data_IF_625151155515
#
_entry.id   IF_625151155515
#
_cell.length_a   1.000
_cell.length_b   1.000
_cell.length_c   1.000
_cell.angle_alpha   90.00
_cell.angle_beta   90.00
_cell.angle_gamma   90.00
#
_symmetry.space_group_name_H-M   'P 1'
#
loop_
_entity.id
_entity.type
_entity.pdbx_description
1 polymer ?
#
# COMPACT_ATOMS: atom_id res chain seq x y z
N UNK A 1 23.45 -0.93 -7.20
CA UNK A 1 22.55 -1.57 -6.28
C UNK A 1 21.49 -1.02 -5.44
N UNK A 2 20.13 -1.63 -4.90
CA UNK A 2 18.98 -0.90 -4.60
C UNK A 2 19.09 -1.61 -3.47
N UNK A 3 18.68 -1.03 -2.10
CA UNK A 3 17.84 -1.74 -0.79
C UNK A 3 17.14 -1.09 -1.00
N UNK A 4 15.89 -1.92 -0.90
CA UNK A 4 14.52 -1.52 -0.35
C UNK A 4 14.15 -1.90 1.17
N UNK A 5 13.67 -0.94 1.71
CA UNK A 5 13.38 -0.95 3.32
C UNK A 5 11.92 -0.75 3.59
N UNK A 6 10.76 -1.79 3.41
CA UNK A 6 9.51 -1.78 3.97
C UNK A 6 9.06 -2.02 5.28
N UNK A 7 8.71 -0.95 5.47
CA UNK A 7 8.13 -1.69 7.10
C UNK A 7 6.75 -2.15 7.36
N UNK A 8 6.77 -2.45 8.01
CA UNK A 8 5.09 -3.56 8.00
C UNK A 8 4.93 -2.98 9.44
N UNK A 9 3.06 -3.02 9.82
CA UNK A 9 2.64 -2.98 11.11
C UNK A 9 2.53 -4.25 12.00
N UNK A 10 2.01 -5.33 10.52
CA UNK A 10 1.30 -6.26 11.32
C UNK A 10 1.91 -7.74 10.22
N UNK A 11 1.43 -9.05 10.68
CA UNK A 11 1.77 -10.28 10.21
C UNK A 11 1.47 -10.32 8.87
N UNK A 12 -0.13 -9.84 8.38
CA UNK A 12 -1.00 -9.86 7.46
C UNK A 12 0.15 -8.87 6.30
N UNK A 13 0.31 -8.13 6.88
CA UNK A 13 0.64 -7.19 6.11
C UNK A 13 2.51 -7.43 5.37
N UNK A 14 3.08 -8.31 6.54
CA UNK A 14 4.26 -8.41 6.35
C UNK A 14 3.99 -9.90 4.62
N UNK A 15 2.97 -10.80 4.92
CA UNK A 15 2.67 -11.80 4.07
C UNK A 15 2.42 -11.29 2.87
N UNK A 16 1.97 -9.98 2.61
CA UNK A 16 1.54 -9.60 1.59
C UNK A 16 2.79 -8.93 0.88
N UNK A 17 3.59 -8.61 1.60
CA UNK A 17 4.71 -7.86 1.13
C UNK A 17 5.97 -8.88 0.67
N UNK A 18 5.64 -9.87 1.38
CA UNK A 18 6.86 -11.26 0.51
C UNK A 18 5.80 -12.11 -0.16
N UNK A 19 4.66 -11.77 -0.08
CA UNK A 19 4.06 -12.55 -1.73
C UNK A 19 4.30 -11.57 -3.14
N UNK A 20 4.36 -9.93 -2.50
CA UNK A 20 4.58 -9.18 -4.05
C UNK A 20 6.30 -9.52 -4.35
N UNK A 21 7.12 -9.78 -3.12
CA UNK A 21 8.11 -10.12 -3.96
C UNK A 21 8.49 -11.53 -4.48
N UNK A 22 7.78 -12.45 -4.00
CA UNK A 22 8.25 -13.61 -4.11
C UNK A 22 7.71 -13.69 -5.64
N UNK A 23 6.66 -12.97 -6.38
CA UNK A 23 6.18 -12.72 -7.48
C UNK A 23 7.50 -12.35 -8.92
N UNK A 24 8.17 -11.49 -7.91
CA UNK A 24 9.40 -10.46 -8.49
C UNK A 24 10.45 -11.10 -8.86
N UNK A 25 10.48 -12.00 -7.51
CA UNK A 25 12.24 -13.19 -7.52
C UNK A 25 12.02 -13.76 -8.84
N UNK A 26 11.29 -14.28 -9.65
CA UNK A 26 11.20 -15.33 -11.26
C UNK A 26 12.17 -13.98 -11.79
N UNK A 27 11.75 -12.81 -12.01
CA UNK A 27 11.57 -11.48 -12.74
C UNK A 27 12.92 -10.86 -13.46
N UNK A 28 13.53 -10.88 -11.90
CA UNK A 28 15.08 -9.60 -11.42
C UNK A 28 15.44 -10.35 -10.50
N UNK A 29 16.46 -9.93 -10.49
CA UNK A 29 17.85 -10.30 -9.79
C UNK A 29 18.08 -9.66 -8.63
N UNK A 30 16.97 -10.47 -7.73
CA UNK A 30 17.33 -9.94 -6.50
C UNK A 30 17.36 -10.37 -4.99
N UNK A 31 18.01 -10.45 -4.00
CA UNK A 31 18.21 -10.86 -2.75
C UNK A 31 17.89 -10.29 -1.50
N UNK A 32 17.03 -11.47 -0.57
CA UNK A 32 16.16 -11.13 0.46
C UNK A 32 17.34 -11.85 1.11
N UNK A 33 18.45 -10.08 2.44
CA UNK A 33 19.24 -10.58 2.92
C UNK A 33 18.76 -11.48 3.93
N UNK A 34 19.86 -11.96 4.40
CA UNK A 34 19.72 -12.66 6.17
C UNK A 34 20.74 -12.34 6.43
N UNK A 35 19.95 -11.84 7.75
CA UNK A 35 21.14 -11.82 8.54
C UNK A 35 20.55 -9.97 9.27
N UNK A 36 21.20 -9.39 9.97
CA UNK A 36 20.56 -8.07 10.55
C UNK A 36 21.18 -6.73 9.98
N UNK A 37 19.97 -6.10 9.31
CA UNK A 37 20.32 -4.92 8.52
C UNK A 37 20.64 -3.75 10.01
N UNK A 38 21.37 -2.88 9.53
CA UNK A 38 21.83 -1.76 10.43
C UNK A 38 22.00 -0.37 9.72
N UNK A 39 20.61 0.22 10.16
CA UNK A 39 20.58 1.62 9.30
C UNK A 39 21.46 2.60 10.92
N UNK A 40 22.43 3.35 10.28
CA UNK A 40 23.30 4.25 11.09
C UNK A 40 23.47 5.57 10.41
N UNK A 41 23.27 6.43 11.70
CA UNK A 41 22.80 7.67 10.73
C UNK A 41 23.95 8.77 11.78
N UNK A 42 24.90 8.93 11.12
CA UNK A 42 25.80 9.86 12.15
C UNK A 42 27.06 10.34 10.86
N UNK A 43 28.06 10.84 11.77
CA UNK A 43 28.91 11.29 10.60
C UNK A 43 30.11 9.68 10.20
N UNK A 44 31.32 10.17 9.89
CA UNK A 44 32.43 8.71 9.59
C UNK A 44 33.05 8.78 10.44
N UNK A 45 33.08 9.31 11.69
CA UNK A 45 33.68 9.11 12.71
C UNK A 45 32.97 7.79 13.19
N UNK A 46 31.78 7.98 14.02
CA UNK A 46 31.01 7.08 14.42
C UNK A 46 30.87 6.08 13.74
N UNK A 47 30.56 5.89 12.31
CA UNK A 47 30.34 5.03 11.48
C UNK A 47 31.26 3.91 11.42
N UNK A 48 33.42 4.68 11.55
CA UNK A 48 34.64 3.84 11.63
C UNK A 48 35.03 3.66 13.05
N UNK A 49 34.08 3.60 14.16
CA UNK A 49 34.55 3.65 15.72
C UNK A 49 32.98 2.51 15.45
N UNK A 50 31.74 2.16 15.26
CA UNK A 50 31.03 1.30 15.25
C UNK A 50 31.30 0.00 14.54
N UNK A 51 32.17 0.50 13.34
CA UNK A 51 32.91 -1.02 12.24
C UNK A 51 33.83 -1.66 13.33
N UNK A 52 34.83 -0.80 13.87
CA UNK A 52 35.76 -1.45 14.26
C UNK A 52 35.42 -2.76 15.31
N UNK A 53 34.29 -1.87 15.98
CA UNK A 53 34.22 -2.89 17.37
C UNK A 53 33.45 -3.91 16.88
N UNK A 54 32.30 -3.92 15.41
CA UNK A 54 31.90 -5.16 15.28
C UNK A 54 32.76 -5.99 14.37
N UNK A 55 33.63 -5.79 13.91
CA UNK A 55 34.83 -5.79 13.27
C UNK A 55 35.10 -7.58 14.58
N UNK A 56 35.96 -6.42 15.55
CA UNK A 56 36.48 -6.82 16.40
C UNK A 56 35.48 -8.16 17.22
N UNK A 57 34.55 -8.53 16.97
CA UNK A 57 33.44 -9.39 17.50
C UNK A 57 33.30 -10.35 16.73
N UNK A 58 33.67 -10.95 15.62
CA UNK A 58 33.32 -11.19 14.19
C UNK A 58 34.09 -12.11 13.76
N UNK A 59 33.96 -13.40 13.71
CA UNK A 59 34.80 -14.52 13.34
C UNK A 59 34.79 -14.14 11.52
N UNK A 60 36.00 -13.92 10.95
CA UNK A 60 36.13 -13.72 9.50
C UNK A 60 35.11 -12.68 8.75
N UNK A 61 35.48 -11.83 9.45
CA UNK A 61 34.36 -10.14 9.23
C UNK A 61 34.57 -9.91 7.91
N UNK A 62 35.55 -10.18 7.37
CA UNK A 62 35.28 -9.18 5.64
C UNK A 62 34.99 -10.54 4.84
N UNK A 63 34.26 -11.64 5.41
CA UNK A 63 33.44 -12.89 4.50
C UNK A 63 32.26 -12.48 5.13
N UNK A 64 31.26 -11.79 6.30
CA UNK A 64 30.54 -11.46 7.04
C UNK A 64 30.10 -10.33 6.60
N UNK A 65 30.73 -9.28 6.96
CA UNK A 65 30.08 -7.96 6.81
C UNK A 65 30.60 -7.45 5.94
N UNK A 66 29.47 -6.71 5.15
CA UNK A 66 29.29 -5.57 4.18
C UNK A 66 29.11 -4.58 4.38
N UNK A 67 29.63 -3.46 4.52
CA UNK A 67 29.63 -2.29 4.53
C UNK A 67 29.27 -1.43 3.33
N UNK A 68 28.18 -0.77 3.39
CA UNK A 68 27.65 0.41 1.74
C UNK A 68 27.08 1.08 2.08
N UNK A 69 27.61 2.70 1.58
CA UNK A 69 26.86 3.86 1.47
C UNK A 69 26.09 4.09 0.98
N UNK A 70 24.95 4.76 1.29
CA UNK A 70 23.75 4.16 0.28
C UNK A 70 22.79 5.87 -0.06
N UNK A 71 22.39 5.75 -0.80
CA UNK A 71 22.01 7.49 -0.76
C UNK A 71 20.38 7.37 -1.00
N UNK A 72 19.54 7.83 -0.34
CA UNK A 72 17.69 7.78 -0.44
C UNK A 72 17.36 8.24 -2.11
N UNK A 73 16.78 7.30 -2.46
CA UNK A 73 16.09 7.48 -4.23
C UNK A 73 14.68 7.78 -3.28
N UNK A 74 13.93 8.65 -3.69
CA UNK A 74 12.76 8.75 -3.39
C UNK A 74 12.40 8.30 -5.37
N UNK A 75 11.18 7.42 -5.50
CA UNK A 75 11.02 6.52 -6.48
C UNK A 75 9.82 7.39 -7.20
N UNK A 76 10.02 7.39 -8.37
CA UNK A 76 8.36 8.44 -8.65
C UNK A 76 7.18 7.19 -8.75
N UNK A 77 6.98 6.77 -7.99
CA UNK A 77 5.71 5.60 -8.15
C UNK A 77 4.66 6.64 -8.11
N UNK A 78 3.57 6.88 -9.39
CA UNK A 78 1.96 7.57 -9.18
C UNK A 78 1.58 6.84 -8.32
N UNK A 79 0.91 7.82 -7.45
CA UNK A 79 -0.73 7.29 -7.34
C UNK A 79 -1.56 7.75 -7.72
N UNK A 80 -2.61 6.63 -8.33
CA UNK A 80 -3.73 6.67 -9.20
C UNK A 80 -4.80 7.38 -8.59
N UNK A 81 -5.43 8.22 -8.92
CA UNK A 81 -6.67 8.57 -9.02
C UNK A 81 -8.13 8.36 -9.64
N UNK A 82 -8.76 8.37 -9.74
CA UNK A 82 -10.31 8.36 -10.30
C UNK A 82 -11.63 8.56 -9.47
N UNK A 83 -12.52 9.24 -9.97
CA UNK A 83 -13.79 9.44 -9.83
C UNK A 83 -14.87 9.00 -9.98
N UNK A 84 -15.77 9.02 -9.52
CA UNK A 84 -17.17 8.23 -9.96
C UNK A 84 -18.22 9.02 -9.38
N UNK A 85 -19.11 9.74 -10.62
CA UNK A 85 -20.10 10.71 -9.92
C UNK A 85 -21.14 10.03 -10.43
N UNK A 86 -22.31 9.69 -9.43
CA UNK A 86 -23.72 9.46 -9.80
C UNK A 86 -24.80 10.32 -9.34
N UNK A 87 -25.87 11.03 -10.63
CA UNK A 87 -27.36 11.21 -9.74
C UNK A 87 -28.13 10.34 -9.23
N UNK A 88 -28.76 10.36 -8.39
CA UNK A 88 -29.74 9.70 -7.12
C UNK A 88 -31.09 9.80 -7.19
N UNK A 89 -32.06 9.44 -7.76
CA UNK A 89 -33.44 10.18 -7.49
C UNK A 89 -34.04 9.38 -5.56
N UNK A 90 -33.51 7.88 -5.15
CA UNK A 90 -33.55 7.54 -4.19
C UNK A 90 -32.61 7.66 -3.10
N UNK A 91 -32.06 8.94 -2.28
CA UNK A 91 -30.51 8.85 -1.88
C UNK A 91 -31.33 7.77 -0.45
N UNK A 92 -32.20 7.27 -0.08
CA UNK A 92 -32.36 6.23 1.05
C UNK A 92 -32.03 5.14 1.00
N UNK A 93 -32.57 4.23 -0.35
CA UNK A 93 -32.10 3.13 -0.68
C UNK A 93 -30.89 2.94 -1.73
N UNK A 94 -30.02 4.41 -1.94
CA UNK A 94 -28.98 4.12 -2.36
C UNK A 94 -27.85 4.12 -1.36
N UNK A 95 -28.50 4.22 -0.64
CA UNK A 95 -26.77 4.72 1.26
C UNK A 95 -27.00 3.10 1.43
N UNK A 96 -28.38 2.37 1.66
CA UNK A 96 -28.43 1.14 2.09
C UNK A 96 -27.87 0.30 1.27
N UNK A 97 -27.90 0.00 -0.43
CA UNK A 97 -26.94 -0.17 -1.47
C UNK A 97 -25.31 -0.32 -1.21
N UNK A 98 -25.17 1.37 -0.74
CA UNK A 98 -23.67 1.41 -0.78
C UNK A 98 -23.12 0.80 0.22
N UNK A 99 -24.02 0.45 1.46
CA UNK A 99 -23.74 -0.50 3.25
C UNK A 99 -23.43 -2.14 2.53
N UNK A 100 -24.47 -2.19 1.39
CA UNK A 100 -24.48 -4.11 0.62
C UNK A 100 -23.21 -4.21 0.16
N UNK A 101 -22.95 -3.36 -1.09
CA UNK A 101 -21.83 -3.22 -1.82
C UNK A 101 -20.31 -3.10 -0.96
N UNK A 102 -20.53 -2.21 0.17
CA UNK A 102 -18.81 -2.32 0.79
C UNK A 102 -18.90 -3.51 1.53
N UNK A 103 -19.91 -4.18 2.08
CA UNK A 103 -19.60 -5.64 2.24
C UNK A 103 -19.52 -6.28 1.11
N UNK A 104 -19.75 -6.60 -0.07
CA UNK A 104 -19.74 -7.25 -0.69
C UNK A 104 -18.36 -7.21 -1.51
N UNK A 105 -17.88 -6.06 -1.49
CA UNK A 105 -16.14 -5.95 -1.93
C UNK A 105 -15.64 -5.90 -0.99
N UNK A 106 -15.83 -6.63 0.87
CA UNK A 106 -14.96 -6.19 1.74
C UNK A 106 -14.02 -5.19 2.07
N UNK A 107 -14.85 -4.17 1.97
CA UNK A 107 -14.29 -2.76 2.18
C UNK A 107 -14.82 -2.55 3.48
N UNK A 108 -13.12 -2.61 4.42
CA UNK A 108 -12.99 -1.96 6.26
C UNK A 108 -13.25 -0.50 6.14
N UNK A 109 -14.35 0.04 6.91
CA UNK A 109 -14.53 1.20 7.16
C UNK A 109 -13.23 1.97 7.83
N UNK A 110 -12.78 3.05 8.02
CA UNK A 110 -11.24 3.39 8.01
C UNK A 110 -11.94 4.41 9.15
N UNK A 111 -12.91 5.72 8.34
CA UNK A 111 -13.63 6.64 9.23
C UNK A 111 -14.64 7.38 8.56
N UNK A 112 -15.72 8.03 9.24
CA UNK A 112 -16.34 8.49 8.80
C UNK A 112 -15.65 10.13 9.53
N UNK A 113 -16.07 11.24 8.15
CA UNK A 113 -16.15 12.58 7.90
C UNK A 113 -17.58 13.18 6.87
N UNK A 114 -18.41 13.61 8.18
CA UNK A 114 -19.11 14.51 7.57
C UNK A 114 -20.83 13.09 7.11
N UNK A 115 -20.82 13.41 5.60
CA UNK A 115 -21.51 13.01 4.77
C UNK A 115 -20.47 11.66 4.03
N UNK A 116 -19.37 12.10 4.03
CA UNK A 116 -18.39 10.86 3.36
C UNK A 116 -18.24 9.76 4.74
N UNK A 117 -17.74 8.91 3.84
CA UNK A 117 -17.44 7.66 4.43
C UNK A 117 -15.80 6.92 3.72
N UNK A 118 -14.43 6.63 4.53
CA UNK A 118 -13.43 6.23 4.09
C UNK A 118 -13.21 5.04 4.30
N UNK A 119 -12.89 4.34 3.38
CA UNK A 119 -12.57 2.53 3.53
C UNK A 119 -11.36 1.73 2.73
N UNK A 120 -11.01 1.26 3.23
CA UNK A 120 -9.73 0.44 2.73
C UNK A 120 -10.10 -1.11 2.25
N UNK A 121 -9.72 -0.76 0.88
CA UNK A 121 -10.62 -2.34 0.08
C UNK A 121 -9.24 -2.80 -0.09
N UNK A 122 -8.87 -4.28 0.32
CA UNK A 122 -8.13 -5.07 -0.13
C UNK A 122 -8.42 -5.56 -1.61
N UNK A 123 -7.64 -5.76 -2.27
CA UNK A 123 -8.13 -6.30 -3.86
C UNK A 123 -6.75 -7.35 -4.22
N UNK A 124 -6.96 -8.23 -4.79
CA UNK A 124 -5.99 -9.58 -5.41
C UNK A 124 -5.32 -8.15 -6.08
N UNK A 125 -5.66 -7.10 -6.83
CA UNK A 125 -4.40 -6.56 -7.56
C UNK A 125 -3.72 -5.09 -6.78
N UNK A 126 -4.28 -4.87 -5.63
CA UNK A 126 -3.45 -3.68 -4.81
C UNK A 126 -4.52 -3.36 -3.64
N UNK A 127 -3.96 -2.67 -2.65
CA UNK A 127 -4.61 -1.83 -1.40
C UNK A 127 -5.46 -0.68 -2.18
N UNK A 128 -6.79 -0.14 -1.95
CA UNK A 128 -7.28 0.71 -2.55
C UNK A 128 -8.11 1.63 -2.02
N UNK A 129 -7.52 2.39 -1.12
CA UNK A 129 -8.61 4.01 -0.53
C UNK A 129 -9.59 4.13 -1.07
N UNK A 130 -10.81 3.75 -1.00
CA UNK A 130 -11.95 4.20 -1.24
C UNK A 130 -13.02 4.85 -0.23
N UNK A 131 -13.33 6.81 -1.03
CA UNK A 131 -14.16 7.27 -0.31
C UNK A 131 -15.19 7.60 -1.01
N UNK A 132 -16.65 7.48 -0.18
CA UNK A 132 -17.85 7.76 -0.56
C UNK A 132 -18.38 8.72 -0.16
N UNK A 133 -18.68 9.73 -0.52
CA UNK A 133 -19.64 10.74 -0.22
C UNK A 133 -21.08 11.25 -0.71
N UNK A 134 -21.87 11.56 0.01
CA UNK A 134 -23.44 11.83 -0.06
C UNK A 134 -23.32 13.53 -0.70
N UNK A 135 -24.11 14.10 -1.96
CA UNK A 135 -24.17 15.63 -1.64
C UNK A 135 -25.20 15.56 -2.37
N UNK A 136 -26.63 16.32 -1.78
CA UNK A 136 -27.98 16.03 -2.02
C UNK A 136 -28.50 14.47 -2.83
N UNK A 137 -28.77 15.27 -3.92
CA UNK A 137 -29.21 13.99 -5.14
C UNK A 137 -28.10 13.52 -5.58
N UNK A 138 -26.36 13.36 -5.32
CA UNK A 138 -25.32 12.66 -5.90
C UNK A 138 -24.89 12.20 -4.47
N UNK A 139 -23.86 10.54 -5.41
CA UNK A 139 -23.06 10.23 -4.75
C UNK A 139 -21.37 10.53 -5.39
N UNK A 140 -20.16 10.44 -4.43
CA UNK A 140 -19.25 10.64 -4.90
C UNK A 140 -18.37 9.24 -4.54
N UNK A 141 -17.62 8.39 -5.94
CA UNK A 141 -16.58 7.85 -5.45
C UNK A 141 -15.08 8.42 -5.72
N UNK A 142 -14.18 8.65 -4.74
CA UNK A 142 -12.92 8.70 -5.05
C UNK A 142 -12.26 7.60 -4.52
N UNK A 143 -11.49 6.93 -5.45
CA UNK A 143 -10.57 6.02 -5.47
C UNK A 143 -9.18 6.39 -5.72
N UNK A 144 -8.19 5.89 -4.75
CA UNK A 144 -6.97 6.08 -4.32
C UNK A 144 -6.41 5.08 -4.05
N UNK A 145 -4.90 4.69 -5.01
CA UNK A 145 -3.60 3.57 -4.64
C UNK A 145 -2.99 3.61 -5.73
N UNK A 146 -2.28 2.58 -5.54
CA UNK A 146 -0.78 2.36 -6.68
C UNK A 146 -1.66 1.09 -7.01
N UNK A 147 -0.89 0.68 -8.99
CA UNK A 147 -0.94 0.03 -9.77
C UNK A 147 -2.36 -0.21 -10.10
N UNK A 148 -2.45 -2.01 -9.84
CA UNK A 148 -3.69 -2.28 -11.11
C UNK A 148 -4.99 -2.47 -9.69
N UNK A 149 -4.69 -2.24 -8.76
CA UNK A 149 -5.85 -1.94 -7.90
C UNK A 149 -7.31 -1.24 -7.77
N UNK A 150 -6.90 -0.12 -8.35
CA UNK A 150 -7.48 1.39 -8.62
C UNK A 150 -8.66 0.77 -9.54
N UNK A 151 -7.65 0.62 -11.10
CA UNK A 151 -8.65 0.36 -11.87
C UNK A 151 -9.53 -0.69 -11.96
N UNK A 152 -9.61 -1.64 -10.73
CA UNK A 152 -9.88 -2.80 -10.92
C UNK A 152 -11.47 -2.59 -10.36
N UNK A 153 -10.70 -1.75 -9.08
CA UNK A 153 -12.10 -1.94 -7.77
C UNK A 153 -13.16 -0.51 -8.80
N UNK A 154 -12.93 0.15 -9.36
CA UNK A 154 -13.43 1.31 -10.57
C UNK A 154 -14.29 0.72 -10.97
N UNK A 155 -13.97 -0.74 -12.05
CA UNK A 155 -14.91 -0.71 -12.75
C UNK A 155 -15.67 -2.01 -11.96
N UNK A 156 -15.60 -2.60 -11.02
CA UNK A 156 -16.21 -2.97 -10.33
C UNK A 156 -17.44 -2.08 -10.09
N UNK A 157 -17.39 -1.68 -8.92
CA UNK A 157 -18.09 -0.41 -8.70
C UNK A 157 -18.98 0.08 -9.46
N UNK A 158 -18.29 0.99 -10.60
CA UNK A 158 -19.31 1.37 -11.21
C UNK A 158 -20.28 0.50 -12.20
N UNK A 159 -19.95 -0.90 -12.45
CA UNK A 159 -20.93 -1.95 -13.04
C UNK A 159 -21.97 -2.14 -11.63
N UNK A 160 -21.71 -2.09 -10.90
CA UNK A 160 -22.98 -2.47 -9.61
C UNK A 160 -23.78 -1.24 -9.65
N UNK A 161 -22.93 -0.35 -9.32
CA UNK A 161 -23.81 1.03 -8.88
C UNK A 161 -25.05 1.47 -10.32
N UNK A 162 -24.34 1.27 -11.66
CA UNK A 162 -25.18 1.69 -12.83
C UNK A 162 -26.23 0.23 -13.04
N UNK A 163 -26.23 -0.96 -12.40
CA UNK A 163 -27.31 -1.91 -12.74
C UNK A 163 -28.16 -1.68 -11.76
N UNK A 164 -27.99 -0.78 -10.42
CA UNK A 164 -28.85 -0.36 -9.30
C UNK A 164 -29.50 1.10 -9.49
N UNK A 165 -29.07 1.52 -10.64
CA UNK A 165 -29.68 2.55 -11.07
C UNK A 165 -30.31 2.52 -12.26
N UNK A 166 -30.55 1.69 -13.16
CA UNK A 166 -31.29 1.40 -14.11
C UNK A 166 -32.62 0.50 -13.70
#
# INVERSE_FOLDING_TARGET
>A
MYILIVKYENDAERKRIDYAVERWEKRISMEKLRGVVILIRGDEGDLSAFVEDIFSRVENPNEKISVYRVEILEPDVEKKTRVLEYEVSDVKSMKKFIDYLMAKIGACLSYKDGECKVYNVQTKKGLVRLEVCFRDKRIFFRFEGYGKGVDHLVARVDEEVRMFLD
#
